data_IF_724373984309
#
_entry.id   IF_724373984309
#
_cell.length_a   1.000
_cell.length_b   1.000
_cell.length_c   1.000
_cell.angle_alpha   90.00
_cell.angle_beta   90.00
_cell.angle_gamma   90.00
#
_symmetry.space_group_name_H-M   'P 1'
#
loop_
_entity.id
_entity.type
_entity.pdbx_description
1 polymer ?
#
# COMPACT_ATOMS: atom_id res chain seq x y z
N UNK A 1 -9.73 10.92 28.87
CA UNK A 1 -9.80 12.24 29.74
C UNK A 1 -9.32 13.48 29.10
N UNK A 2 -8.64 13.39 28.27
CA UNK A 2 -7.39 13.89 27.47
C UNK A 2 -8.52 14.05 25.82
N UNK A 3 -8.91 13.13 25.97
CA UNK A 3 -9.75 13.64 24.51
C UNK A 3 -11.16 14.14 24.90
N UNK A 4 -12.06 14.03 26.21
CA UNK A 4 -13.04 15.02 26.91
C UNK A 4 -12.63 16.69 26.69
N UNK A 5 -11.03 16.88 27.74
CA UNK A 5 -10.54 17.79 27.18
C UNK A 5 -10.49 18.88 25.81
N UNK A 6 -9.96 17.76 25.13
CA UNK A 6 -9.54 17.98 23.39
C UNK A 6 -11.02 18.44 22.81
N UNK A 7 -11.91 18.10 22.84
CA UNK A 7 -13.30 17.91 22.36
C UNK A 7 -13.99 19.20 22.83
N UNK A 8 -13.70 19.23 24.06
CA UNK A 8 -14.65 20.92 24.67
C UNK A 8 -13.62 22.05 24.70
N UNK A 9 -11.91 22.11 24.28
CA UNK A 9 -11.08 23.02 24.07
C UNK A 9 -11.74 23.53 22.57
N UNK A 10 -12.35 22.29 21.82
CA UNK A 10 -12.20 22.60 20.51
C UNK A 10 -14.03 23.41 20.67
N UNK A 11 -14.76 22.62 20.94
CA UNK A 11 -16.08 23.47 21.04
C UNK A 11 -16.08 25.08 21.78
N UNK A 12 -15.16 25.12 22.14
CA UNK A 12 -15.10 26.50 23.12
C UNK A 12 -14.32 27.43 21.56
N UNK A 13 -13.48 27.10 21.01
CA UNK A 13 -12.27 27.71 20.34
C UNK A 13 -12.86 28.30 18.84
N UNK A 14 -13.85 27.33 18.83
CA UNK A 14 -14.76 26.92 17.23
C UNK A 14 -16.15 27.73 17.45
N UNK A 15 -16.36 27.94 18.85
CA UNK A 15 -18.11 28.55 19.60
C UNK A 15 -19.30 27.97 18.51
N UNK A 16 -19.01 26.52 18.04
CA UNK A 16 -19.96 25.81 17.30
C UNK A 16 -21.11 25.54 17.86
N UNK A 17 -22.86 25.37 17.20
CA UNK A 17 -23.85 25.17 18.12
C UNK A 17 -23.83 23.39 18.59
N UNK A 18 -24.88 23.25 18.95
CA UNK A 18 -24.92 22.19 19.95
C UNK A 18 -25.16 20.87 18.63
N UNK A 19 -25.62 20.96 17.86
CA UNK A 19 -25.93 20.05 16.17
C UNK A 19 -24.73 19.97 15.72
N UNK A 20 -24.19 20.92 15.55
CA UNK A 20 -23.03 20.74 14.72
C UNK A 20 -21.84 20.23 15.91
N UNK A 21 -21.83 19.96 16.48
CA UNK A 21 -20.71 19.62 17.91
C UNK A 21 -20.68 18.28 17.30
N UNK A 22 -22.06 18.01 18.06
CA UNK A 22 -22.86 16.65 17.91
C UNK A 22 -22.44 15.65 16.71
N UNK A 23 -22.72 16.47 15.55
CA UNK A 23 -22.09 15.65 14.61
C UNK A 23 -20.73 15.52 14.32
N UNK A 24 -19.49 16.48 14.64
CA UNK A 24 -18.33 16.10 14.58
C UNK A 24 -18.00 15.09 15.79
N UNK A 25 -18.80 15.49 17.02
CA UNK A 25 -18.26 13.92 18.02
C UNK A 25 -18.64 12.54 16.94
N UNK A 26 -19.28 12.69 16.04
CA UNK A 26 -19.25 11.16 15.52
C UNK A 26 -18.57 10.90 14.70
N UNK A 27 -17.57 11.87 14.15
CA UNK A 27 -16.60 11.45 13.43
C UNK A 27 -15.49 10.10 14.48
N UNK A 28 -15.19 8.61 13.95
CA UNK A 28 -14.33 8.13 14.72
C UNK A 28 -12.90 9.16 14.82
N UNK A 29 -12.13 8.57 15.91
CA UNK A 29 -11.02 9.83 16.20
C UNK A 29 -10.32 8.55 15.44
N UNK A 30 -9.09 9.20 14.44
CA UNK A 30 -8.30 8.29 13.78
C UNK A 30 -7.44 7.24 14.40
N UNK A 31 -6.97 7.09 16.04
CA UNK A 31 -6.57 6.57 16.39
C UNK A 31 -7.38 5.28 16.96
N UNK A 32 -8.58 5.36 16.82
CA UNK A 32 -9.23 4.29 16.97
C UNK A 32 -9.93 3.42 15.43
N UNK A 33 -9.62 4.30 14.16
CA UNK A 33 -9.83 2.98 13.31
C UNK A 33 -8.37 2.82 12.90
N UNK A 34 -7.61 3.08 13.50
CA UNK A 34 -6.09 2.38 13.21
C UNK A 34 -5.58 0.96 13.92
N UNK A 35 -6.35 1.18 15.02
CA UNK A 35 -6.47 0.15 16.11
C UNK A 35 -7.10 -1.09 15.46
N UNK A 36 -8.75 -0.75 15.07
CA UNK A 36 -9.56 -1.66 14.43
C UNK A 36 -8.76 -2.06 12.67
N UNK A 37 -8.49 -1.14 12.00
CA UNK A 37 -7.70 -1.59 10.58
C UNK A 37 -6.72 -2.42 10.63
N UNK A 38 -5.92 -2.87 11.91
CA UNK A 38 -5.04 -3.13 12.51
C UNK A 38 -5.07 -4.90 13.14
N UNK A 39 -6.11 -4.93 13.32
CA UNK A 39 -7.14 -6.14 14.05
C UNK A 39 -7.74 -6.75 12.70
N UNK A 40 -7.98 -6.37 11.73
CA UNK A 40 -8.46 -6.82 10.51
C UNK A 40 -7.62 -7.24 9.32
N UNK A 41 -6.42 -6.69 9.71
CA UNK A 41 -5.21 -6.84 8.92
C UNK A 41 -4.88 -8.12 9.84
N UNK A 42 -4.65 -8.12 10.54
CA UNK A 42 -3.97 -9.67 11.39
C UNK A 42 -4.56 -10.42 11.55
N UNK A 43 -6.05 -10.43 10.87
CA UNK A 43 -6.84 -11.73 10.67
C UNK A 43 -7.30 -11.62 9.10
N UNK A 44 -6.76 -11.11 8.02
CA UNK A 44 -6.42 -11.25 6.74
C UNK A 44 -5.36 -11.89 6.94
N UNK A 45 -3.68 -11.51 7.32
CA UNK A 45 -2.24 -12.53 7.29
C UNK A 45 -2.90 -13.75 7.78
N UNK A 46 -3.46 -14.35 9.26
CA UNK A 46 -3.75 -15.64 9.65
C UNK A 46 -4.97 -16.26 8.54
N UNK A 47 -5.59 -15.89 7.74
CA UNK A 47 -6.57 -16.60 6.91
C UNK A 47 -5.67 -16.71 6.00
N UNK A 48 -4.22 -15.84 5.28
CA UNK A 48 -3.88 -16.59 4.47
C UNK A 48 -2.75 -17.47 4.58
N UNK A 49 -2.48 -17.75 5.40
CA UNK A 49 -1.89 -18.67 6.32
C UNK A 49 -2.61 -20.20 6.35
N UNK A 50 -3.52 -19.79 6.83
CA UNK A 50 -4.31 -20.84 7.13
C UNK A 50 -5.02 -21.38 5.54
N UNK A 51 -5.48 -20.66 4.54
CA UNK A 51 -6.14 -21.27 3.39
C UNK A 51 -4.90 -21.33 2.37
N UNK A 52 -3.71 -20.94 2.29
CA UNK A 52 -2.57 -20.42 1.11
C UNK A 52 -1.35 -20.53 1.75
N UNK A 53 -1.18 -21.71 2.39
CA UNK A 53 0.11 -21.79 3.18
C UNK A 53 1.56 -22.06 2.55
N UNK A 54 1.35 -22.44 1.07
CA UNK A 54 2.58 -22.75 0.23
C UNK A 54 2.91 -21.09 -0.51
N UNK A 55 1.36 -20.44 -0.89
CA UNK A 55 1.88 -18.99 -1.46
C UNK A 55 1.82 -18.11 -0.39
N UNK A 56 1.98 -18.39 0.96
CA UNK A 56 1.90 -17.12 1.80
C UNK A 56 3.78 -17.43 2.11
N UNK A 57 3.83 -18.72 2.24
CA UNK A 57 5.31 -19.00 2.11
C UNK A 57 6.31 -17.90 1.27
N UNK A 58 5.84 -18.51 -0.28
CA UNK A 58 6.23 -17.98 -0.93
C UNK A 58 6.68 -16.54 -1.18
N UNK A 59 4.92 -15.91 -0.63
CA UNK A 59 5.28 -13.97 -0.70
C UNK A 59 6.49 -14.01 0.62
N UNK A 60 6.19 -14.42 1.76
CA UNK A 60 7.29 -13.95 2.78
C UNK A 60 8.93 -14.49 2.05
N UNK A 61 9.17 -15.11 1.09
CA UNK A 61 10.61 -15.89 0.96
C UNK A 61 10.88 -14.58 0.21
N UNK A 62 10.06 -14.49 -0.95
CA UNK A 62 10.09 -12.92 -1.61
C UNK A 62 10.53 -11.54 -1.12
N UNK A 63 9.48 -11.31 -0.17
CA UNK A 63 10.15 -10.35 0.74
C UNK A 63 11.80 -10.22 0.88
N UNK A 64 12.06 -11.30 1.65
CA UNK A 64 12.94 -11.65 2.28
C UNK A 64 14.39 -11.38 0.90
N UNK A 65 14.22 -12.27 0.42
CA UNK A 65 15.46 -12.34 -1.00
C UNK A 65 15.35 -11.22 -2.22
N UNK A 66 13.83 -10.41 -2.20
CA UNK A 66 14.12 -9.97 -3.26
C UNK A 66 13.94 -8.30 -3.16
N UNK A 67 12.79 -8.03 -2.10
CA UNK A 67 12.56 -6.98 -1.24
C UNK A 67 13.40 -6.04 -0.47
N UNK A 68 14.21 -6.75 0.41
CA UNK A 68 14.66 -6.74 1.44
C UNK A 68 15.71 -5.73 1.04
N UNK A 69 16.69 -6.72 -0.07
CA UNK A 69 17.92 -6.06 -0.46
C UNK A 69 18.05 -4.60 -1.16
N UNK A 70 16.48 -3.87 -1.67
CA UNK A 70 16.34 -2.95 -2.17
C UNK A 70 16.12 -2.18 -1.32
N UNK A 71 15.11 -2.49 -0.73
CA UNK A 71 14.58 -1.89 0.70
C UNK A 71 15.86 -1.27 1.47
N UNK A 72 16.33 -2.29 1.67
CA UNK A 72 17.78 -1.57 2.87
C UNK A 72 18.99 -0.39 1.92
N UNK A 73 19.36 -0.87 0.65
CA UNK A 73 19.83 -0.22 -0.20
C UNK A 73 19.07 1.43 -0.33
N UNK A 74 18.18 1.44 0.27
CA UNK A 74 17.23 3.10 -0.39
C UNK A 74 16.55 3.34 1.33
N UNK A 75 17.64 2.96 2.22
CA UNK A 75 17.13 3.47 3.57
C UNK A 75 16.89 5.16 4.00
N UNK A 76 18.09 5.77 2.77
CA UNK A 76 18.37 6.89 3.22
C UNK A 76 17.49 7.87 2.36
N UNK A 77 16.26 7.29 1.30
CA UNK A 77 16.25 8.37 0.58
C UNK A 77 14.58 7.91 1.01
N UNK A 78 14.19 7.31 2.13
CA UNK A 78 12.87 7.17 2.64
C UNK A 78 11.82 6.26 1.51
N UNK A 79 12.00 5.81 0.47
CA UNK A 79 11.27 4.95 -0.76
C UNK A 79 12.17 4.24 -1.35
N UNK A 80 11.58 2.82 -1.98
CA UNK A 80 12.06 2.06 -2.40
C UNK A 80 10.93 1.55 -3.69
N UNK A 81 11.63 1.39 -4.55
CA UNK A 81 11.16 1.59 -6.23
C UNK A 81 11.37 -0.13 -6.59
N UNK A 82 10.25 -1.23 -6.62
CA UNK A 82 10.62 -2.75 -7.13
C UNK A 82 9.83 -3.08 -8.07
N UNK A 83 10.32 -3.06 -9.34
CA UNK A 83 9.97 -3.69 -10.52
C UNK A 83 9.48 -4.95 -10.73
N UNK A 84 8.36 -5.12 -11.50
CA UNK A 84 7.61 -6.40 -11.69
C UNK A 84 7.96 -7.26 -13.04
N UNK A 85 9.54 -6.59 -13.22
CA UNK A 85 9.90 -7.08 -14.23
C UNK A 85 10.48 -9.14 -14.11
N UNK A 86 10.40 -8.87 -12.78
CA UNK A 86 10.28 -10.75 -12.15
C UNK A 86 8.88 -11.66 -12.33
N UNK A 87 9.00 -12.61 -13.42
CA UNK A 87 7.67 -13.29 -13.37
C UNK A 87 7.22 -13.75 -12.05
N UNK A 88 7.83 -13.08 -10.85
CA UNK A 88 7.35 -13.53 -9.25
C UNK A 88 6.12 -12.50 -9.09
N UNK A 89 5.54 -11.50 -9.15
CA UNK A 89 4.63 -10.59 -9.25
C UNK A 89 3.50 -10.45 -10.39
N UNK A 90 3.30 -11.90 -10.44
CA UNK A 90 1.57 -11.50 -11.72
C UNK A 90 0.99 -12.14 -10.65
N UNK A 91 1.08 -13.19 -10.01
CA UNK A 91 0.03 -13.60 -8.97
C UNK A 91 -0.37 -12.65 -8.38
N UNK A 92 -1.72 -12.13 -8.46
CA UNK A 92 -2.59 -11.42 -7.44
C UNK A 92 -3.06 -11.11 -5.80
N UNK A 93 -2.65 -12.62 -6.01
CA UNK A 93 -3.21 -13.05 -4.35
C UNK A 93 -1.68 -12.75 -3.48
N UNK A 94 -0.46 -13.32 -4.02
CA UNK A 94 0.81 -13.19 -3.79
C UNK A 94 1.47 -11.55 -3.38
N UNK A 95 0.89 -10.69 -4.49
CA UNK A 95 0.57 -9.41 -4.31
C UNK A 95 0.06 -8.87 -3.27
N UNK A 96 -1.08 -9.30 -3.00
CA UNK A 96 -2.36 -8.90 -2.03
C UNK A 96 -1.63 -9.08 -0.28
N UNK A 97 -0.90 -10.84 -0.61
CA UNK A 97 -0.43 -10.85 0.66
C UNK A 97 0.98 -10.10 1.39
N UNK A 98 1.83 -9.88 -0.23
CA UNK A 98 3.08 -8.96 0.19
C UNK A 98 2.28 -7.95 0.53
N UNK A 99 1.56 -6.81 0.34
CA UNK A 99 0.92 -5.53 0.42
C UNK A 99 0.32 -5.48 2.08
N UNK A 100 -0.25 -6.83 2.32
CA UNK A 100 -0.62 -6.75 4.22
C UNK A 100 0.61 -7.18 4.88
N UNK A 101 1.58 -7.44 4.50
CA UNK A 101 2.68 -8.19 5.53
C UNK A 101 3.33 -6.63 5.16
N UNK A 102 3.85 -5.78 4.55
CA UNK A 102 3.75 -4.28 4.35
C UNK A 102 3.34 -3.53 5.47
N UNK A 103 2.04 -3.25 5.16
CA UNK A 103 1.15 -2.98 6.08
C UNK A 103 1.28 -3.43 7.66
N UNK A 104 1.38 -4.99 8.00
CA UNK A 104 1.48 -4.92 9.25
C UNK A 104 2.59 -4.39 10.25
N UNK A 105 3.87 -4.32 8.99
CA UNK A 105 5.37 -3.80 9.77
C UNK A 105 5.31 -2.18 9.82
N UNK A 106 4.13 -1.51 8.99
CA UNK A 106 4.10 -0.16 9.36
C UNK A 106 4.79 0.37 7.85
N UNK A 107 5.13 -0.52 6.81
CA UNK A 107 5.16 0.62 5.65
C UNK A 107 4.00 1.27 4.91
N UNK A 108 4.06 1.86 3.91
CA UNK A 108 3.14 2.24 2.90
C UNK A 108 3.68 2.07 1.61
N UNK A 109 3.04 1.49 0.71
CA UNK A 109 2.68 0.88 0.10
C UNK A 109 2.19 1.23 -1.53
N UNK A 110 2.91 1.33 -2.53
CA UNK A 110 1.93 2.13 -3.82
C UNK A 110 1.92 1.20 -5.25
N UNK A 111 0.96 0.65 -5.96
CA UNK A 111 1.16 0.01 -6.47
C UNK A 111 0.82 1.06 -8.12
N UNK A 112 2.05 0.76 -9.11
CA UNK A 112 1.74 2.14 -10.20
C UNK A 112 2.19 1.01 -11.21
N UNK A 113 0.66 1.04 -11.93
CA UNK A 113 0.30 -0.09 -13.13
C UNK A 113 0.31 0.70 -14.29
N UNK A 114 1.51 0.12 -14.93
CA UNK A 114 1.76 1.23 -16.20
C UNK A 114 1.10 0.17 -17.85
N UNK A 115 0.61 0.59 -18.41
CA UNK A 115 0.29 -0.12 -20.30
C UNK A 115 1.23 0.34 -20.92
N UNK A 116 1.98 -0.23 -21.89
CA UNK A 116 2.15 -0.18 -22.80
C UNK A 116 2.33 -0.90 -24.01
N UNK A 117 1.72 -0.17 -25.25
CA UNK A 117 1.77 -0.66 -26.63
C UNK A 117 3.29 -1.13 -27.26
N UNK A 118 3.24 -2.55 -27.56
CA UNK A 118 4.71 -2.45 -27.99
C UNK A 118 4.34 -3.43 -29.44
N UNK A 119 5.49 -3.12 -30.31
CA UNK A 119 5.11 -3.35 -31.84
C UNK A 119 5.59 -4.91 -31.75
N UNK A 120 4.62 -5.93 -32.26
CA UNK A 120 5.03 -7.46 -32.11
C UNK A 120 5.51 -7.45 -33.47
N UNK A 121 4.79 -6.96 -34.17
CA UNK A 121 4.69 -7.86 -35.86
C UNK A 121 3.94 -6.55 -36.77
N UNK A 122 4.85 -6.46 -37.98
CA UNK A 122 4.72 -6.16 -38.74
C UNK A 122 3.81 -6.66 -40.29
N UNK A 123 2.84 -6.40 -40.69
CA UNK A 123 1.99 -7.38 -41.79
C UNK A 123 2.60 -6.62 -43.12
N UNK A 124 3.54 -7.75 -43.82
CA UNK A 124 4.14 -7.10 -44.79
C UNK A 124 3.11 -6.82 -46.25
N UNK A 125 1.99 -7.10 -46.06
CA UNK A 125 0.78 -6.68 -47.06
C UNK A 125 0.26 -5.46 -46.72
N UNK A 126 0.03 -5.24 -45.32
CA UNK A 126 -0.90 -3.46 -45.41
C UNK A 126 0.52 -2.33 -44.67
N UNK A 127 1.57 -3.15 -44.13
CA UNK A 127 2.58 -2.21 -43.29
C UNK A 127 1.81 -1.69 -42.28
N UNK A 128 0.49 -2.30 -41.66
CA UNK A 128 0.04 -1.86 -40.58
C UNK A 128 0.82 -2.83 -39.10
N UNK A 129 1.15 -2.25 -38.15
CA UNK A 129 1.80 -2.88 -36.72
C UNK A 129 0.76 -3.41 -36.28
N UNK A 130 0.77 -4.45 -35.56
CA UNK A 130 0.36 -4.47 -34.61
C UNK A 130 0.91 -4.93 -33.16
N UNK A 131 0.45 -4.39 -32.08
CA UNK A 131 0.83 -4.04 -31.17
C UNK A 131 0.71 -5.12 -29.80
N UNK A 132 1.15 -5.52 -29.20
CA UNK A 132 1.06 -6.44 -28.38
C UNK A 132 1.06 -5.36 -26.79
N UNK A 133 -0.11 -5.68 -26.00
CA UNK A 133 -0.20 -5.12 -24.43
C UNK A 133 1.07 -5.43 -23.82
N UNK A 134 1.45 -4.61 -23.20
CA UNK A 134 2.43 -5.10 -21.96
C UNK A 134 2.52 -4.41 -20.90
N UNK A 135 2.00 -5.38 -19.25
CA UNK A 135 1.56 -4.30 -18.71
C UNK A 135 2.60 -4.20 -17.57
N UNK A 136 2.95 -3.26 -17.03
CA UNK A 136 4.53 -3.14 -15.96
C UNK A 136 3.70 -2.35 -14.51
N UNK A 137 4.29 -3.26 -13.80
CA UNK A 137 3.83 -3.27 -12.53
C UNK A 137 5.44 -2.75 -11.51
N UNK A 138 5.20 -1.42 -10.86
CA UNK A 138 5.76 -0.57 -10.11
C UNK A 138 5.43 -0.88 -8.75
N UNK A 139 6.40 -1.71 -7.47
CA UNK A 139 6.26 -1.65 -6.43
C UNK A 139 6.73 -0.54 -5.41
N UNK A 140 6.01 0.34 -5.13
CA UNK A 140 6.56 1.59 -4.46
C UNK A 140 6.37 1.15 -2.78
N UNK A 141 7.23 1.03 -2.12
CA UNK A 141 7.86 1.00 -0.69
C UNK A 141 7.62 2.55 0.03
N UNK A 142 7.18 3.12 0.37
CA UNK A 142 7.30 4.34 1.45
C UNK A 142 7.47 3.91 3.04
N UNK A 143 8.72 4.08 3.49
CA UNK A 143 9.51 3.85 5.06
C UNK A 143 8.33 4.78 5.65
N UNK A 144 7.87 4.63 7.01
CA UNK A 144 7.87 5.60 8.13
C UNK A 144 7.99 6.71 7.77
N UNK A 145 7.19 7.92 8.03
CA UNK A 145 7.94 9.39 7.91
C UNK A 145 8.75 10.12 6.89
N UNK A 146 8.60 8.91 5.64
CA UNK A 146 9.20 9.59 3.68
C UNK A 146 8.04 10.85 3.75
N UNK A 147 6.62 10.88 4.02
CA UNK A 147 5.98 11.70 3.42
C UNK A 147 5.92 13.00 3.83
N UNK A 148 6.71 13.14 5.05
CA UNK A 148 7.39 14.08 6.23
C UNK A 148 8.38 15.50 4.90
N UNK A 149 9.32 14.67 4.39
CA UNK A 149 9.98 15.15 3.27
C UNK A 149 9.52 15.57 2.20
N UNK A 150 8.64 15.59 1.97
CA UNK A 150 7.68 15.54 0.48
C UNK A 150 7.74 17.22 0.79
N UNK A 151 7.33 18.07 2.01
CA UNK A 151 7.35 19.37 1.66
C UNK A 151 8.01 20.02 1.73
N UNK A 152 9.31 20.01 1.38
CA UNK A 152 10.72 20.68 1.77
C UNK A 152 10.76 20.96 0.06
#
# INVERSE_FOLDING_TARGET
QRRIQDELRYQSSLELDQATFDRISRIPIARDLSIHARQELVKRLDSYNEEHPDLFAQAVELIDDKFMPIIRRHTMSGRAHINSESHLLTDPLVLAMIIDIFADRGYDTVIDVRRYDIPSKVNPETWEIECREKIVWRFIVNFPGSRIRRGQ
#
